data_IF_148649342848
#
_entry.id   IF_148649342848
#
_cell.length_a   1.000
_cell.length_b   1.000
_cell.length_c   1.000
_cell.angle_alpha   90.00
_cell.angle_beta   90.00
_cell.angle_gamma   90.00
#
_symmetry.space_group_name_H-M   'P 1'
#
loop_
_entity.id
_entity.type
_entity.pdbx_description
1 polymer ?
#
# COMPACT_ATOMS: atom_id res chain seq x y z
N UNK A 1 6.50 -18.92 14.62
CA UNK A 1 6.69 -19.53 13.30
C UNK A 1 6.60 -19.19 12.01
N UNK A 2 7.72 -19.70 10.81
CA UNK A 2 7.68 -18.97 9.66
C UNK A 2 7.24 -20.51 8.36
N UNK A 3 5.66 -19.97 8.34
CA UNK A 3 4.74 -20.79 6.97
C UNK A 3 5.17 -20.35 5.75
N UNK A 4 5.41 -21.12 4.81
CA UNK A 4 5.11 -20.62 3.06
C UNK A 4 3.66 -20.92 2.64
N UNK A 5 3.01 -19.65 2.62
CA UNK A 5 2.09 -19.65 1.79
C UNK A 5 2.07 -19.23 0.20
N UNK A 6 0.89 -20.06 -0.44
CA UNK A 6 1.11 -19.29 -1.57
C UNK A 6 -0.37 -19.15 -2.36
N UNK A 7 -1.01 -18.09 -3.03
CA UNK A 7 -2.03 -18.12 -3.56
C UNK A 7 -1.93 -18.60 -4.96
N UNK A 8 -3.03 -20.20 -4.60
CA UNK A 8 -3.15 -20.32 -6.20
C UNK A 8 -4.68 -20.13 -6.64
N UNK A 9 -4.82 -20.38 -8.38
CA UNK A 9 -6.40 -20.79 -8.71
C UNK A 9 -6.08 -21.78 -9.93
N UNK A 10 -7.25 -22.42 -10.22
CA UNK A 10 -7.59 -22.72 -11.46
C UNK A 10 -7.08 -21.71 -12.48
N UNK A 11 -6.60 -22.58 -13.80
CA UNK A 11 -6.09 -21.54 -14.60
C UNK A 11 -7.15 -22.41 -16.30
N UNK A 12 -8.40 -21.49 -16.04
CA UNK A 12 -10.27 -21.81 -16.60
C UNK A 12 -9.86 -21.03 -17.91
N UNK A 13 -10.17 -21.35 -19.36
CA UNK A 13 -10.30 -20.29 -20.28
C UNK A 13 -12.00 -20.01 -20.73
N UNK A 14 -12.09 -19.50 -21.50
CA UNK A 14 -13.36 -18.65 -21.78
C UNK A 14 -14.48 -19.45 -21.79
N UNK A 15 -14.69 -21.00 -21.87
CA UNK A 15 -15.76 -21.42 -21.81
C UNK A 15 -15.67 -22.42 -20.20
N UNK A 16 -15.14 -22.03 -19.48
CA UNK A 16 -15.34 -23.04 -18.10
C UNK A 16 -13.95 -24.24 -18.21
N UNK A 17 -13.44 -24.52 -18.92
CA UNK A 17 -12.29 -26.04 -18.76
C UNK A 17 -11.24 -25.10 -18.05
N UNK A 18 -11.24 -26.06 -17.38
CA UNK A 18 -9.42 -25.83 -15.99
C UNK A 18 -8.28 -26.68 -16.67
N UNK A 19 -7.64 -26.13 -16.88
CA UNK A 19 -5.94 -26.97 -17.74
C UNK A 19 -4.91 -27.31 -16.82
N UNK A 20 -5.40 -26.89 -14.90
CA UNK A 20 -4.29 -26.63 -14.18
C UNK A 20 -3.95 -25.73 -13.25
N UNK A 21 -3.16 -25.43 -12.44
CA UNK A 21 -3.11 -24.35 -11.08
C UNK A 21 -2.50 -23.24 -11.83
N UNK A 22 -2.52 -22.14 -11.52
CA UNK A 22 -1.79 -20.95 -12.00
C UNK A 22 -1.12 -20.50 -9.98
N UNK A 23 0.25 -20.44 -9.60
CA UNK A 23 0.70 -19.66 -8.56
C UNK A 23 0.07 -18.12 -9.26
N UNK A 24 -0.15 -17.23 -8.02
CA UNK A 24 0.24 -15.82 -8.60
C UNK A 24 0.80 -15.00 -7.42
N UNK A 25 1.15 -15.62 -6.32
CA UNK A 25 1.40 -15.06 -5.09
C UNK A 25 2.27 -15.85 -4.07
N UNK A 26 3.20 -15.83 -3.89
CA UNK A 26 3.52 -16.68 -3.03
C UNK A 26 4.47 -15.99 -1.64
N UNK A 27 4.81 -16.56 0.02
CA UNK A 27 4.96 -15.29 0.75
C UNK A 27 5.52 -16.58 2.02
N UNK A 28 6.72 -15.73 2.57
CA UNK A 28 6.92 -15.98 4.21
C UNK A 28 6.07 -15.69 5.31
N UNK A 29 5.42 -16.28 5.94
CA UNK A 29 4.22 -15.63 7.32
C UNK A 29 4.76 -15.91 8.34
N UNK A 30 4.91 -14.98 8.62
CA UNK A 30 5.30 -15.23 10.36
C UNK A 30 4.54 -15.19 11.40
N UNK A 31 4.42 -16.54 11.96
CA UNK A 31 3.22 -16.84 12.69
C UNK A 31 3.51 -16.53 14.14
N UNK A 32 3.05 -16.00 15.29
CA UNK A 32 3.49 -15.38 16.45
C UNK A 32 2.06 -16.25 17.43
N UNK A 33 2.73 -17.40 18.55
CA UNK A 33 1.57 -17.54 19.40
C UNK A 33 0.87 -16.45 19.89
N UNK A 34 -0.36 -16.95 20.47
CA UNK A 34 -1.11 -16.32 21.43
C UNK A 34 -0.60 -15.98 22.96
N UNK A 35 -0.62 -14.58 22.97
CA UNK A 35 0.38 -14.36 24.41
C UNK A 35 -0.31 -13.26 25.31
N UNK A 36 -0.57 -12.47 26.25
CA UNK A 36 -0.96 -11.56 27.01
C UNK A 36 -0.41 -10.83 26.68
N UNK A 37 1.37 -11.28 26.50
CA UNK A 37 2.51 -10.30 26.45
C UNK A 37 3.11 -10.37 24.85
N UNK A 38 2.90 -9.33 23.82
CA UNK A 38 3.09 -9.43 22.63
C UNK A 38 4.46 -8.77 22.58
N UNK A 39 5.29 -7.90 23.66
CA UNK A 39 5.78 -6.52 23.29
C UNK A 39 7.28 -6.70 22.89
N UNK A 40 7.98 -7.78 22.99
CA UNK A 40 8.94 -8.21 22.55
C UNK A 40 8.44 -8.43 20.83
N UNK A 41 7.89 -9.15 20.76
CA UNK A 41 7.64 -9.16 19.17
C UNK A 41 6.72 -7.88 18.91
N UNK A 42 6.39 -7.12 19.10
CA UNK A 42 5.99 -5.87 18.61
C UNK A 42 6.92 -4.73 18.43
N UNK A 43 7.98 -4.68 19.76
CA UNK A 43 9.26 -4.29 19.86
C UNK A 43 10.44 -4.81 18.48
N UNK A 44 10.11 -5.90 18.14
CA UNK A 44 10.76 -6.52 17.03
C UNK A 44 10.90 -6.18 15.36
N UNK A 45 9.20 -5.93 15.46
CA UNK A 45 8.72 -5.28 14.54
C UNK A 45 9.06 -3.93 14.24
N UNK A 46 8.69 -2.62 15.56
CA UNK A 46 8.92 -1.58 14.99
C UNK A 46 10.55 -1.64 14.88
N UNK A 47 11.09 -2.48 15.20
CA UNK A 47 13.05 -2.09 15.08
C UNK A 47 13.04 -2.51 13.87
N UNK A 48 12.38 -3.03 12.96
CA UNK A 48 12.40 -3.28 11.53
C UNK A 48 11.89 -3.09 10.71
N UNK A 49 11.03 -1.74 11.22
CA UNK A 49 10.26 -0.79 10.09
C UNK A 49 11.70 -0.27 9.18
N UNK A 50 11.52 0.51 8.39
CA UNK A 50 11.76 1.19 7.75
C UNK A 50 11.76 2.39 8.29
N UNK A 51 13.66 3.41 8.61
CA UNK A 51 13.73 4.41 8.87
C UNK A 51 13.80 5.77 8.15
N UNK A 52 12.67 5.83 7.71
CA UNK A 52 11.94 7.19 6.43
C UNK A 52 11.28 8.27 7.50
N UNK A 53 11.52 8.34 9.00
CA UNK A 53 10.61 9.41 9.10
C UNK A 53 9.04 9.48 9.57
N UNK A 54 8.43 10.18 10.25
CA UNK A 54 6.81 9.72 10.77
C UNK A 54 6.71 11.14 9.61
N UNK A 55 5.20 11.02 8.61
CA UNK A 55 4.91 11.86 8.09
C UNK A 55 4.07 12.99 8.20
N UNK A 56 4.27 13.92 7.80
CA UNK A 56 3.62 15.35 8.45
C UNK A 56 1.76 15.21 8.43
N UNK A 57 1.52 15.75 9.40
CA UNK A 57 0.12 16.31 10.02
C UNK A 57 -0.38 18.27 9.30
N UNK A 58 -0.26 18.44 7.96
CA UNK A 58 -0.41 19.61 7.78
C UNK A 58 -1.76 19.19 6.70
N UNK A 59 -1.84 20.50 5.80
CA UNK A 59 -3.71 19.98 4.70
C UNK A 59 -3.20 19.29 3.16
N UNK A 60 -3.89 19.09 2.65
CA UNK A 60 -3.70 18.59 1.36
C UNK A 60 -2.94 19.35 0.53
N UNK A 61 -1.83 19.65 0.03
CA UNK A 61 -1.21 19.95 -1.57
C UNK A 61 -2.03 19.67 -2.27
N UNK A 62 -2.21 18.36 -2.85
CA UNK A 62 -3.46 17.64 -3.75
C UNK A 62 -4.14 16.40 -3.03
N UNK A 63 -5.88 16.99 -3.67
CA UNK A 63 -6.84 16.64 -3.74
C UNK A 63 -6.78 14.95 -4.39
N UNK A 64 -7.40 13.97 -3.90
CA UNK A 64 -8.13 12.60 -4.55
C UNK A 64 -8.59 12.94 -5.88
N UNK A 65 -8.80 13.60 -6.17
CA UNK A 65 -9.17 13.84 -7.71
C UNK A 65 -8.30 14.38 -8.32
N UNK A 66 -7.42 15.03 -8.25
CA UNK A 66 -5.49 14.92 -8.73
C UNK A 66 -5.29 13.15 -9.15
N UNK A 67 -5.00 12.65 -8.26
CA UNK A 67 -4.53 11.36 -7.91
C UNK A 67 -5.30 10.39 -8.92
N UNK A 68 -6.61 10.37 -8.87
CA UNK A 68 -7.66 9.03 -9.86
C UNK A 68 -8.06 9.92 -10.92
N UNK A 69 -7.25 11.18 -11.47
CA UNK A 69 -7.13 11.39 -13.09
C UNK A 69 -6.41 10.56 -13.47
N UNK A 70 -4.66 10.06 -12.78
CA UNK A 70 -3.65 9.34 -13.56
C UNK A 70 -3.97 7.99 -13.23
N UNK A 71 -5.13 7.32 -12.35
CA UNK A 71 -4.81 6.13 -11.56
C UNK A 71 -6.44 5.32 -12.59
N UNK A 72 -6.23 4.15 -12.59
CA UNK A 72 -7.40 3.47 -13.20
C UNK A 72 -7.88 2.73 -12.29
N UNK A 73 -8.41 3.27 -10.94
CA UNK A 73 -9.12 2.54 -9.71
C UNK A 73 -10.37 2.93 -9.78
N UNK A 74 -11.40 1.68 -9.80
CA UNK A 74 -12.67 1.73 -9.50
C UNK A 74 -12.93 2.45 -8.02
N UNK A 75 -14.07 2.97 -7.62
CA UNK A 75 -14.25 3.50 -6.67
C UNK A 75 -14.57 2.53 -5.29
N UNK A 76 -13.94 1.67 -5.35
CA UNK A 76 -13.52 0.73 -4.11
C UNK A 76 -12.84 0.41 -3.68
N UNK A 77 -11.82 0.89 -4.89
CA UNK A 77 -10.21 0.87 -4.73
C UNK A 77 -9.50 2.19 -4.65
N UNK A 78 -10.74 3.16 -4.26
CA UNK A 78 -9.82 4.43 -4.14
C UNK A 78 -9.41 4.89 -2.91
N UNK A 79 -8.14 4.56 -1.96
CA UNK A 79 -7.86 4.19 -1.25
C UNK A 79 -6.76 5.63 -0.50
N UNK A 80 -6.57 6.53 -1.41
CA UNK A 80 -5.71 7.24 -1.15
C UNK A 80 -6.16 8.92 -0.88
N UNK A 81 -6.32 9.06 0.15
CA UNK A 81 -6.88 10.52 0.65
C UNK A 81 -6.77 12.03 0.36
N UNK A 82 -5.23 11.67 -0.84
CA UNK A 82 -4.39 13.01 -0.88
C UNK A 82 -3.49 12.92 -0.65
N UNK A 83 -2.30 14.23 -0.99
CA UNK A 83 -0.91 14.20 -0.85
C UNK A 83 -1.03 15.46 -0.42
N UNK A 84 -0.30 15.44 1.00
CA UNK A 84 -0.03 16.55 1.97
C UNK A 84 1.46 17.31 1.71
N UNK A 85 2.74 16.57 1.03
CA UNK A 85 3.92 17.28 0.16
C UNK A 85 4.57 15.95 -0.17
N UNK A 86 5.32 16.44 -0.81
CA UNK A 86 6.86 15.98 -1.20
C UNK A 86 7.04 15.56 -0.28
N UNK A 87 8.57 14.67 -0.06
CA UNK A 87 9.14 14.32 0.49
C UNK A 87 10.62 13.90 -0.24
N UNK A 88 11.90 13.79 0.57
CA UNK A 88 12.75 13.33 0.26
C UNK A 88 13.84 14.33 -0.24
N UNK A 89 14.91 13.37 -1.26
CA UNK A 89 15.62 14.37 -2.14
C UNK A 89 15.27 14.07 -4.10
N UNK A 90 16.35 14.00 -4.44
CA UNK A 90 16.09 13.65 -6.33
C UNK A 90 16.78 12.05 -6.45
N UNK A 91 17.41 11.72 -5.06
CA UNK A 91 17.57 10.38 -4.80
C UNK A 91 16.85 9.43 -4.35
N UNK A 92 16.14 9.82 -3.13
CA UNK A 92 14.97 9.43 -2.69
C UNK A 92 13.98 10.10 -2.27
N UNK A 93 13.37 10.08 -3.87
CA UNK A 93 11.95 11.54 -3.75
C UNK A 93 10.75 10.24 -3.11
N UNK A 94 9.85 10.96 -2.40
CA UNK A 94 9.09 10.60 -1.96
C UNK A 94 7.74 11.46 -1.76
N UNK A 95 6.88 11.10 -0.92
CA UNK A 95 5.44 11.68 -0.82
C UNK A 95 4.86 11.23 0.70
N UNK A 96 4.15 12.55 1.08
CA UNK A 96 3.42 12.24 2.65
C UNK A 96 1.91 12.57 2.07
N UNK A 97 1.00 11.20 2.70
CA UNK A 97 -0.38 11.45 1.38
C UNK A 97 -1.25 10.92 3.05
N UNK A 98 -2.37 10.73 2.52
CA UNK A 98 -3.53 10.00 3.42
C UNK A 98 -3.73 8.93 3.21
N UNK A 99 -4.08 7.67 3.62
CA UNK A 99 -4.53 6.83 3.65
C UNK A 99 -5.97 6.49 3.83
N UNK A 100 -6.67 6.28 3.60
CA UNK A 100 -8.10 5.50 3.38
C UNK A 100 -8.30 4.26 3.82
N UNK A 101 -8.72 4.34 5.44
CA UNK A 101 -9.85 3.12 5.62
C UNK A 101 -10.78 2.84 4.57
N UNK A 102 -11.00 1.19 4.66
CA UNK A 102 -12.41 0.72 4.10
C UNK A 102 -13.22 1.27 4.42
N UNK A 103 -14.09 2.11 5.52
CA UNK A 103 -15.17 2.76 5.77
C UNK A 103 -14.87 4.01 5.32
N UNK A 104 -13.57 4.59 4.53
CA UNK A 104 -13.56 6.05 4.28
C UNK A 104 -13.69 5.90 2.76
N UNK A 105 -13.91 4.67 2.07
CA UNK A 105 -13.90 4.71 0.55
C UNK A 105 -14.99 5.42 -0.04
N UNK A 106 -14.79 5.51 -1.51
CA UNK A 106 -16.22 6.10 -1.80
C UNK A 106 -17.24 4.99 -2.08
N UNK A 107 -16.86 3.69 -2.57
CA UNK A 107 -17.84 2.29 -2.09
C UNK A 107 -17.06 1.61 -0.88
N UNK A 108 -17.52 1.58 0.11
CA UNK A 108 -16.99 0.48 1.41
C UNK A 108 -17.32 -0.58 0.94
N UNK A 109 -18.25 -1.58 0.83
CA UNK A 109 -19.09 -2.65 0.49
C UNK A 109 -17.73 -2.67 -0.69
N UNK A 110 -17.28 -4.35 -0.33
CA UNK A 110 -16.07 -4.82 -0.93
C UNK A 110 -16.43 -6.98 -1.05
N UNK A 111 -16.99 -6.92 -0.27
CA UNK A 111 -17.45 -8.68 -0.61
C UNK A 111 -19.38 -8.52 -0.67
N UNK A 112 -19.45 -9.61 -1.31
CA UNK A 112 -20.95 -9.85 -1.57
C UNK A 112 -22.06 -10.59 -0.16
N UNK A 113 -21.28 -10.39 0.69
CA UNK A 113 -22.14 -10.53 1.97
C UNK A 113 -22.38 -9.07 2.85
N UNK A 114 -21.72 -8.05 2.11
CA UNK A 114 -22.32 -6.61 2.96
C UNK A 114 -23.21 -5.93 2.26
N UNK A 115 -23.37 -6.38 0.92
CA UNK A 115 -24.76 -6.06 -0.05
C UNK A 115 -26.22 -6.79 0.19
N UNK A 116 -26.02 -7.46 1.54
CA UNK A 116 -27.30 -7.30 2.21
C UNK A 116 -26.79 -7.42 4.22
N UNK A 117 -26.03 -6.53 4.39
CA UNK A 117 -25.83 -6.16 5.43
C UNK A 117 -25.26 -7.27 6.43
N UNK A 118 -24.21 -8.09 5.82
CA UNK A 118 -23.47 -9.26 6.47
C UNK A 118 -22.26 -7.96 7.01
N UNK A 119 -21.30 -8.71 8.24
CA UNK A 119 -20.40 -8.09 8.58
C UNK A 119 -19.36 -8.89 8.05
N UNK A 120 -18.25 -8.47 7.71
CA UNK A 120 -17.14 -9.63 7.31
C UNK A 120 -15.25 -8.60 7.97
N UNK A 121 -15.30 -9.47 8.67
CA UNK A 121 -14.07 -9.12 10.07
C UNK A 121 -12.08 -9.53 8.92
N UNK A 122 -11.83 -8.99 9.32
CA UNK A 122 -10.10 -9.27 8.15
C UNK A 122 -9.12 -9.32 9.40
N UNK A 123 -8.97 -10.18 9.18
CA UNK A 123 -7.03 -10.24 10.00
C UNK A 123 -6.17 -9.53 9.33
N UNK A 124 -6.20 -8.56 8.45
CA UNK A 124 -5.54 -7.81 7.94
C UNK A 124 -6.31 -6.63 7.27
N UNK A 125 -5.39 -5.58 6.93
CA UNK A 125 -5.57 -4.42 6.35
C UNK A 125 -5.14 -3.62 4.88
N UNK A 126 -5.88 -4.68 4.26
CA UNK A 126 -5.79 -4.66 2.54
C UNK A 126 -5.91 -3.44 2.01
N UNK A 127 -6.71 -2.51 2.71
CA UNK A 127 -7.29 -1.43 1.89
C UNK A 127 -5.95 0.30 2.32
N UNK A 128 -5.04 -0.56 3.26
CA UNK A 128 -3.84 0.11 3.58
C UNK A 128 -2.76 -0.72 2.77
N UNK A 129 -2.40 -1.58 2.72
CA UNK A 129 -1.50 -2.01 1.94
C UNK A 129 -1.92 -1.70 0.07
N UNK A 130 -2.97 -1.56 -0.07
CA UNK A 130 -3.44 -0.93 -1.50
C UNK A 130 -3.09 0.83 -1.91
N UNK A 131 -3.27 1.49 -0.35
CA UNK A 131 -3.06 2.94 -0.06
C UNK A 131 -1.25 3.44 -0.26
N UNK A 132 -0.48 2.30 0.17
CA UNK A 132 0.70 2.33 0.11
C UNK A 132 1.07 1.84 -1.53
N UNK A 133 0.53 1.24 -2.11
CA UNK A 133 0.42 0.78 -3.38
C UNK A 133 0.74 2.15 -4.25
N UNK A 134 -0.69 2.59 -4.21
CA UNK A 134 -1.20 3.96 -4.75
C UNK A 134 -0.08 5.21 -4.48
N UNK A 135 0.24 5.20 -3.12
CA UNK A 135 1.60 6.26 -2.89
C UNK A 135 2.76 5.67 -3.39
N UNK A 136 3.69 4.88 -3.78
CA UNK A 136 4.78 4.56 -3.87
C UNK A 136 4.69 4.73 -5.79
N UNK A 137 3.28 4.11 -5.98
CA UNK A 137 3.37 4.32 -7.13
C UNK A 137 3.29 5.56 -7.96
N UNK A 138 2.79 6.34 -7.11
CA UNK A 138 2.42 8.29 -7.61
C UNK A 138 3.90 8.89 -7.67
N UNK A 139 4.61 8.45 -6.28
CA UNK A 139 6.10 8.74 -6.46
C UNK A 139 6.63 7.96 -7.88
N UNK A 140 6.31 6.95 -7.93
CA UNK A 140 7.12 6.02 -9.56
C UNK A 140 6.50 7.29 -10.48
N UNK A 141 5.52 7.50 -10.57
CA UNK A 141 4.71 8.30 -12.28
C UNK A 141 5.67 9.59 -11.87
N UNK A 142 5.96 10.33 -10.57
CA UNK A 142 6.33 11.92 -10.62
C UNK A 142 7.43 11.50 -11.01
N UNK A 143 8.90 10.38 -10.22
CA UNK A 143 10.12 10.86 -10.82
C UNK A 143 10.25 9.32 -11.75
N UNK A 144 10.11 8.69 -12.10
CA UNK A 144 10.26 7.65 -13.23
C UNK A 144 9.62 8.29 -14.41
N UNK A 145 8.24 8.66 -13.96
CA UNK A 145 7.76 8.37 -15.32
C UNK A 145 6.44 7.78 -15.95
N UNK A 146 6.64 6.97 -15.16
CA UNK A 146 6.25 5.24 -16.00
C UNK A 146 4.92 5.34 -14.53
N UNK A 147 3.95 4.66 -15.11
CA UNK A 147 2.55 3.90 -14.28
C UNK A 147 3.29 2.33 -14.17
N UNK A 148 3.03 1.92 -12.88
CA UNK A 148 3.81 0.62 -12.43
C UNK A 148 2.59 -0.34 -11.31
N UNK A 149 2.39 -1.53 -11.60
CA UNK A 149 2.24 -2.44 -10.87
C UNK A 149 3.00 -2.98 -9.69
N UNK A 150 2.80 -3.10 -8.74
CA UNK A 150 3.66 -4.03 -7.63
C UNK A 150 3.32 -5.42 -8.01
N UNK A 151 4.69 -6.04 -7.88
CA UNK A 151 5.71 -7.39 -7.88
C UNK A 151 5.90 -8.02 -6.91
N UNK A 152 5.94 -7.21 -5.66
CA UNK A 152 6.30 -8.26 -4.44
C UNK A 152 6.60 -6.98 -3.43
N UNK A 153 7.00 -7.31 -2.16
CA UNK A 153 7.28 -6.82 -0.70
C UNK A 153 8.20 -8.02 -0.03
N UNK A 154 9.57 -7.20 -0.02
CA UNK A 154 10.68 -7.92 1.01
C UNK A 154 9.59 -8.33 2.41
N UNK A 155 9.30 -7.12 3.44
CA UNK A 155 8.88 -7.55 4.71
C UNK A 155 7.87 -6.48 4.92
N UNK A 156 6.85 -6.73 5.43
CA UNK A 156 5.73 -6.17 5.75
C UNK A 156 4.87 -6.57 7.38
N UNK A 157 4.82 -5.69 7.95
CA UNK A 157 4.07 -6.18 9.20
C UNK A 157 2.81 -5.11 9.40
N UNK A 158 1.61 -5.34 10.65
CA UNK A 158 0.46 -5.09 10.46
C UNK A 158 0.62 -4.98 12.23
N UNK A 159 0.86 -3.65 13.03
CA UNK A 159 1.02 -3.42 14.36
C UNK A 159 -0.11 -3.16 15.34
N UNK A 160 -1.22 -2.65 14.40
CA UNK A 160 -2.48 -2.29 15.71
C UNK A 160 -3.83 -1.97 13.85
N UNK A 161 -4.95 -2.73 14.27
CA UNK A 161 -6.29 -2.19 14.04
C UNK A 161 -6.12 -0.45 14.01
N UNK A 162 -6.35 0.70 13.97
CA UNK A 162 -7.34 1.51 13.27
C UNK A 162 -8.48 1.76 14.03
N UNK A 163 -8.63 2.61 14.81
CA UNK A 163 -9.59 3.55 15.06
C UNK A 163 -10.70 3.94 13.98
N UNK A 164 -12.04 4.03 14.13
CA UNK A 164 -12.88 3.57 12.76
C UNK A 164 -12.86 4.78 12.22
N UNK A 165 -12.29 6.22 12.57
CA UNK A 165 -12.61 7.37 12.18
C UNK A 165 -11.27 8.17 12.02
N UNK A 166 -10.34 7.03 12.76
CA UNK A 166 -8.81 7.65 12.82
C UNK A 166 -8.12 8.28 11.63
N UNK A 167 -6.82 9.76 11.76
CA UNK A 167 -6.62 9.77 10.51
C UNK A 167 -5.47 9.07 10.07
N UNK A 168 -5.07 8.39 9.20
CA UNK A 168 -4.09 8.04 8.74
C UNK A 168 -3.45 8.38 7.87
N UNK A 169 -2.05 8.76 7.96
CA UNK A 169 -0.77 9.43 7.26
C UNK A 169 -0.02 8.15 6.51
N UNK A 170 0.58 8.45 5.19
CA UNK A 170 1.36 7.18 5.21
C UNK A 170 2.66 8.37 4.34
N UNK A 171 3.93 7.54 4.56
CA UNK A 171 4.83 8.18 4.05
C UNK A 171 5.30 6.91 2.88
N UNK A 172 6.20 7.41 2.02
CA UNK A 172 7.05 6.36 0.72
C UNK A 172 7.93 6.78 0.32
N UNK A 173 8.90 6.39 0.14
CA UNK A 173 10.58 6.78 -0.38
C UNK A 173 11.03 5.87 -1.43
N UNK A 174 11.06 6.59 -2.75
CA UNK A 174 11.57 5.25 -3.72
C UNK A 174 12.85 5.17 -3.36
N UNK A 175 13.75 4.03 -2.41
CA UNK A 175 14.79 4.08 -1.91
C UNK A 175 15.74 3.56 -3.12
N UNK A 176 15.51 2.33 -4.24
CA UNK A 176 15.55 2.07 -5.28
C UNK A 176 15.59 2.23 -6.35
N UNK A 177 16.23 1.96 -7.48
CA UNK A 177 15.64 1.54 -8.90
C UNK A 177 16.31 0.43 -9.29
N UNK A 178 15.58 -0.71 -9.07
CA UNK A 178 16.52 -1.87 -9.75
C UNK A 178 15.76 -1.95 -11.49
N UNK A 179 16.95 -2.98 -12.31
CA UNK A 179 16.68 -3.42 -13.30
C UNK A 179 15.44 -3.77 -13.77
N UNK A 180 15.37 -3.33 -15.41
CA UNK A 180 14.05 -3.75 -15.98
C UNK A 180 12.92 -2.75 -15.79
N UNK A 181 13.21 -1.39 -15.05
CA UNK A 181 12.34 -0.11 -14.33
C UNK A 181 11.19 -0.60 -13.85
N UNK A 182 11.90 -1.11 -13.04
CA UNK A 182 11.57 -1.67 -11.02
C UNK A 182 12.20 -0.75 -10.03
N UNK A 183 10.94 -0.23 -9.31
CA UNK A 183 11.11 0.86 -8.45
C UNK A 183 10.85 0.10 -7.34
N UNK A 184 12.08 0.65 -6.11
CA UNK A 184 11.80 -0.19 -4.80
C UNK A 184 12.03 1.18 -3.91
N UNK A 185 10.45 1.02 -2.97
CA UNK A 185 10.01 1.49 -2.26
C UNK A 185 10.35 0.81 -0.83
N UNK A 186 10.13 1.71 0.61
CA UNK A 186 10.19 1.75 1.86
C UNK A 186 8.83 2.71 2.13
N UNK A 187 7.89 1.83 3.09
CA UNK A 187 6.81 3.11 3.65
C UNK A 187 5.94 2.66 4.97
N UNK A 188 5.66 4.01 5.73
CA UNK A 188 4.95 3.58 6.94
C UNK A 188 3.90 4.19 6.74
N UNK A 189 2.66 4.16 7.60
CA UNK A 189 1.83 4.35 7.74
C UNK A 189 0.94 4.44 9.38
N UNK A 190 1.11 5.73 9.66
CA UNK A 190 0.66 6.22 11.22
C UNK A 190 -0.51 6.71 11.26
N UNK A 191 -1.05 6.67 13.06
CA UNK A 191 -2.11 7.11 13.31
C UNK A 191 -2.11 8.75 13.64
N UNK A 192 -3.05 9.49 13.84
CA UNK A 192 -3.09 10.76 14.32
C UNK A 192 -2.41 11.31 15.49
N UNK A 193 -1.73 10.08 16.26
CA UNK A 193 -1.19 10.31 17.56
C UNK A 193 0.75 9.80 17.29
N UNK A 194 0.74 9.62 15.71
CA UNK A 194 1.78 9.25 15.26
C UNK A 194 2.43 7.82 15.51
N UNK A 195 1.66 6.64 16.02
CA UNK A 195 1.51 5.18 16.78
C UNK A 195 1.79 4.73 15.04
N UNK A 196 2.34 3.66 14.97
CA UNK A 196 2.85 2.94 13.64
C UNK A 196 1.09 2.03 13.72
N UNK A 197 1.10 2.10 12.67
CA UNK A 197 0.12 0.53 12.01
C UNK A 197 0.09 -0.25 11.17
N UNK A 198 1.02 0.24 9.93
CA UNK A 198 1.39 -1.05 9.04
C UNK A 198 2.71 -0.33 9.01
N UNK A 199 3.75 -1.13 8.30
CA UNK A 199 4.80 -0.85 7.37
C UNK A 199 5.00 -1.76 6.24
N UNK A 200 6.01 -1.61 5.00
CA UNK A 200 6.22 -2.19 3.98
C UNK A 200 7.46 -1.74 3.77
N UNK A 201 8.75 -2.55 3.43
CA UNK A 201 10.11 -2.59 3.30
C UNK A 201 10.14 -3.07 1.66
N UNK A 202 10.94 -2.82 0.83
CA UNK A 202 11.16 -3.30 -0.58
C UNK A 202 10.20 -3.75 -1.16
N UNK A 203 8.92 -2.71 -1.11
CA UNK A 203 8.19 -2.87 -2.08
C UNK A 203 8.22 -2.48 -3.77
N UNK A 204 8.18 -3.57 -4.36
CA UNK A 204 8.75 -3.45 -5.67
C UNK A 204 7.32 -3.12 -6.63
N UNK A 205 7.54 -2.16 -7.53
CA UNK A 205 6.65 -1.84 -8.45
C UNK A 205 7.45 -2.20 -9.71
N UNK A 206 6.98 -2.58 -10.83
CA UNK A 206 7.21 -2.89 -12.34
C UNK A 206 6.57 -1.72 -12.84
N UNK A 207 7.23 -1.02 -14.03
CA UNK A 207 6.73 0.24 -14.74
C UNK A 207 6.45 -0.79 -16.03
N UNK A 208 4.92 0.18 -16.63
CA UNK A 208 3.75 -0.67 -17.52
C UNK A 208 3.95 -0.03 -18.63
N UNK A 209 3.61 1.02 -18.16
CA UNK A 209 3.50 2.64 -19.69
C UNK A 209 3.90 3.92 -18.94
N UNK A 210 4.58 4.53 -19.84
CA UNK A 210 4.71 5.44 -19.38
C UNK A 210 3.92 6.89 -19.32
N UNK A 211 3.75 7.51 -18.17
CA UNK A 211 2.90 8.79 -17.75
C UNK A 211 2.66 10.10 -18.69
N UNK A 212 1.50 10.03 -19.82
CA UNK A 212 0.78 10.95 -20.71
C UNK A 212 1.54 12.02 -20.44
N UNK A 213 2.15 13.39 -20.87
CA UNK A 213 2.65 14.61 -20.93
C UNK A 213 1.86 15.16 -19.88
N UNK A 214 0.96 15.53 -20.24
CA UNK A 214 -0.58 16.40 -19.58
C UNK A 214 -0.63 15.60 -18.21
N UNK A 215 -0.18 14.18 -18.17
CA UNK A 215 -0.45 13.83 -16.70
C UNK A 215 0.64 14.17 -15.66
N UNK A 216 1.90 13.89 -16.63
CA UNK A 216 3.21 14.71 -15.76
C UNK A 216 2.78 15.94 -14.25
N UNK A 217 4.04 15.56 -13.63
CA UNK A 217 3.54 16.46 -12.58
C UNK A 217 4.86 16.14 -11.39
N UNK A 218 5.21 17.45 -10.50
CA UNK A 218 6.45 17.29 -9.91
C UNK A 218 6.14 17.92 -8.70
N UNK A 219 6.52 16.98 -7.39
CA UNK A 219 5.92 17.55 -6.00
C UNK A 219 7.02 18.32 -5.38
N UNK A 220 6.68 19.43 -4.72
CA UNK A 220 7.66 20.37 -4.11
C UNK A 220 7.86 19.70 -2.70
N UNK A 221 9.28 19.63 -2.28
CA UNK A 221 9.83 18.74 -1.50
C UNK A 221 10.96 19.83 0.02
#
# INVERSE_FOLDING_TARGET
HWIRCKLVSDLTNSKGEVFGEREHHSALVRLVEKSDDLSGFLHSEVTQMPDIGIPGLEDLVLMPSFIYKRYFHGPRFQCHGGVIRGVGDNDTPGADSIALMRNQLPIREQFKAEENGGEVLLEALPMLIEAGFQNAGFVAMESEGFSSLPIGIDWSTNLRVPERNEILRMRSLRVAVEDAGVTVHDLVIVGDDDAPVLALKGLRLKSMAPVPDEQRFILER
#
